data_IF_441774535988
#
_entry.id   IF_441774535988
#
_cell.length_a   1.000
_cell.length_b   1.000
_cell.length_c   1.000
_cell.angle_alpha   90.00
_cell.angle_beta   90.00
_cell.angle_gamma   90.00
#
_symmetry.space_group_name_H-M   'P 1'
#
loop_
_entity.id
_entity.type
_entity.pdbx_description
1 polymer ?
#
# COMPACT_ATOMS: atom_id res chain seq x y z
N UNK A 1 -2.24 1.76 -16.11
CA UNK A 1 -2.34 1.05 -15.08
C UNK A 1 -1.46 0.66 -14.02
N UNK A 2 -0.10 -0.62 -14.69
CA UNK A 2 0.64 -0.94 -13.42
C UNK A 2 1.61 0.09 -13.49
N UNK A 3 2.35 1.07 -14.64
CA UNK A 3 3.19 1.85 -14.38
C UNK A 3 2.49 3.57 -13.24
N UNK A 4 1.45 3.25 -12.93
CA UNK A 4 1.07 4.57 -11.62
C UNK A 4 1.02 3.94 -10.59
N UNK A 5 0.54 2.48 -10.76
CA UNK A 5 0.60 2.15 -9.23
C UNK A 5 2.29 1.71 -9.12
N UNK A 6 3.05 1.62 -9.55
CA UNK A 6 4.24 1.41 -9.75
C UNK A 6 4.55 2.77 -9.10
N UNK A 7 4.49 4.00 -9.71
CA UNK A 7 5.33 5.70 -9.32
C UNK A 7 4.57 5.60 -7.73
N UNK A 8 3.34 5.44 -7.88
CA UNK A 8 2.87 5.55 -6.10
C UNK A 8 3.39 4.89 -5.47
N UNK A 9 3.87 3.42 -5.19
CA UNK A 9 4.41 2.21 -4.63
C UNK A 9 5.86 3.06 -4.21
N UNK A 10 6.45 3.65 -5.32
CA UNK A 10 7.96 3.73 -5.43
C UNK A 10 7.84 5.37 -4.75
N UNK A 11 7.09 6.66 -4.87
CA UNK A 11 7.10 7.61 -3.94
C UNK A 11 6.60 7.18 -2.71
N UNK A 12 5.72 6.15 -1.64
CA UNK A 12 5.84 5.52 -0.56
C UNK A 12 7.19 4.99 0.13
N UNK A 13 7.56 4.26 -0.61
CA UNK A 13 9.26 3.63 -0.57
C UNK A 13 9.64 4.55 -0.13
N UNK A 14 10.02 5.65 -1.48
CA UNK A 14 11.38 6.52 -0.79
C UNK A 14 10.79 7.33 0.10
N UNK A 15 9.62 7.68 0.49
CA UNK A 15 9.61 8.30 1.95
C UNK A 15 9.34 7.79 3.05
N UNK A 16 9.18 6.96 2.90
CA UNK A 16 9.07 6.00 4.05
C UNK A 16 10.13 4.88 4.54
N UNK A 17 11.32 4.83 3.33
CA UNK A 17 12.57 4.52 3.65
C UNK A 17 13.29 4.79 4.95
N UNK A 18 13.13 3.63 5.84
CA UNK A 18 14.28 3.96 7.13
C UNK A 18 14.64 2.47 7.42
N UNK A 19 15.94 2.06 7.12
CA UNK A 19 16.79 1.27 7.61
C UNK A 19 17.21 1.18 8.30
N UNK A 20 17.15 2.45 9.64
CA UNK A 20 18.05 2.07 10.92
C UNK A 20 17.01 1.57 11.74
N UNK A 21 15.14 1.86 11.50
CA UNK A 21 14.87 0.59 12.61
C UNK A 21 14.31 0.04 12.04
N UNK A 22 13.58 -0.24 10.14
CA UNK A 22 12.86 -1.31 9.67
C UNK A 22 14.03 -2.03 8.37
N UNK A 23 13.86 -3.28 8.76
CA UNK A 23 13.67 -4.05 7.75
C UNK A 23 12.41 -3.93 6.80
N UNK A 24 13.42 -3.32 5.64
CA UNK A 24 11.76 -2.63 4.55
C UNK A 24 12.41 -4.48 3.26
N UNK A 25 10.94 -4.94 3.26
CA UNK A 25 10.98 -6.53 2.23
C UNK A 25 9.78 -5.71 1.05
N UNK A 26 10.59 -5.51 -0.06
CA UNK A 26 9.68 -5.70 -1.13
C UNK A 26 10.36 -6.56 -2.07
N UNK A 27 9.28 -8.08 -2.23
CA UNK A 27 9.85 -8.79 -2.70
C UNK A 27 9.91 -8.85 -4.19
N UNK A 28 11.26 -8.91 -5.10
CA UNK A 28 11.31 -9.24 -5.97
C UNK A 28 11.48 -11.10 -6.29
N UNK A 29 11.14 -11.12 -7.08
CA UNK A 29 10.21 -12.64 -8.44
C UNK A 29 10.29 -13.58 -7.60
N UNK A 30 9.26 -14.19 -7.41
CA UNK A 30 8.72 -15.45 -7.96
C UNK A 30 7.31 -15.61 -7.33
N UNK A 31 6.57 -15.71 -7.86
CA UNK A 31 5.17 -16.12 -7.29
C UNK A 31 4.15 -14.98 -7.17
N UNK A 32 3.68 -14.16 -8.14
CA UNK A 32 2.52 -13.83 -8.07
C UNK A 32 1.23 -13.31 -6.97
N UNK A 33 1.74 -12.88 -6.18
CA UNK A 33 0.32 -12.61 -5.34
C UNK A 33 0.85 -11.78 -4.03
N UNK A 34 1.01 -10.71 -4.12
CA UNK A 34 2.24 -9.63 -3.11
C UNK A 34 2.01 -9.02 -2.29
N UNK A 35 2.08 -8.58 -1.41
CA UNK A 35 1.91 -6.76 -0.65
C UNK A 35 2.62 -6.16 -1.35
N UNK A 36 2.51 -4.61 -0.91
CA UNK A 36 3.56 -3.65 -1.80
C UNK A 36 4.55 -3.22 -0.88
N UNK A 37 4.68 -3.23 0.38
CA UNK A 37 5.52 -2.90 1.45
C UNK A 37 5.40 -3.38 2.53
N UNK A 38 6.10 -4.18 3.06
CA UNK A 38 6.71 -4.51 4.11
C UNK A 38 7.54 -3.74 5.11
N UNK A 39 7.22 -2.90 6.40
CA UNK A 39 8.42 -2.82 7.26
C UNK A 39 8.00 -3.39 8.45
N UNK A 40 9.17 -4.49 8.72
CA UNK A 40 9.08 -5.46 10.01
C UNK A 40 10.51 -4.75 10.71
N UNK A 41 10.22 -4.04 11.82
CA UNK A 41 11.07 -3.50 12.63
C UNK A 41 12.46 -4.14 13.59
N UNK A 42 13.40 -3.95 13.08
CA UNK A 42 14.83 -5.09 13.48
C UNK A 42 14.55 -5.38 14.72
N UNK A 43 15.27 -6.36 15.37
CA UNK A 43 15.09 -7.25 16.21
C UNK A 43 15.84 -6.72 17.44
N UNK A 44 16.57 -5.45 17.66
CA UNK A 44 17.50 -4.90 18.42
C UNK A 44 16.56 -3.62 18.31
N UNK A 45 15.82 -2.86 17.94
CA UNK A 45 15.01 -1.70 17.57
C UNK A 45 13.36 -2.52 18.29
N UNK A 46 13.07 -3.28 18.68
CA UNK A 46 11.97 -3.87 19.12
C UNK A 46 12.07 -3.38 20.60
N UNK A 47 13.04 -2.31 21.55
CA UNK A 47 12.73 -1.83 22.50
C UNK A 47 11.86 -0.61 22.62
N UNK A 48 11.87 0.01 21.07
CA UNK A 48 11.06 0.67 20.90
C UNK A 48 9.91 0.46 20.24
N UNK A 49 8.50 1.50 21.31
CA UNK A 49 7.10 0.85 21.16
C UNK A 49 6.39 1.47 19.43
N UNK A 50 7.55 0.93 18.25
CA UNK A 50 6.75 1.80 16.80
C UNK A 50 6.29 0.10 16.87
N UNK A 51 5.16 0.39 15.55
CA UNK A 51 4.89 -0.69 14.51
C UNK A 51 5.06 -1.15 13.56
N UNK A 52 5.11 -2.50 13.44
CA UNK A 52 5.50 -3.37 11.96
C UNK A 52 4.27 -2.37 11.40
N UNK A 53 4.65 -2.37 10.01
CA UNK A 53 3.43 -2.12 8.94
C UNK A 53 3.64 -2.65 7.56
N UNK A 54 2.14 -3.25 7.23
CA UNK A 54 1.90 -3.68 6.07
C UNK A 54 1.07 -2.68 5.20
N UNK A 55 1.20 -2.61 4.02
CA UNK A 55 0.73 -2.07 3.13
C UNK A 55 0.34 -2.54 1.98
N UNK A 56 -0.78 -2.48 0.71
CA UNK A 56 -0.89 -3.14 0.09
C UNK A 56 -1.80 -1.66 -0.56
N UNK A 57 -1.12 -1.45 -2.20
CA UNK A 57 -1.32 -0.30 -2.95
C UNK A 57 -2.40 -1.14 -4.17
N UNK A 58 -3.21 0.06 -4.45
CA UNK A 58 -4.18 -0.20 -5.44
C UNK A 58 -4.18 1.22 -6.31
N UNK A 59 -4.21 1.09 -8.03
CA UNK A 59 -4.71 2.14 -8.58
C UNK A 59 -5.94 2.37 -8.77
N UNK A 60 -6.55 3.14 -9.21
CA UNK A 60 -7.82 3.55 -10.22
C UNK A 60 -7.76 4.53 -11.20
N UNK A 61 -7.53 4.13 -12.21
CA UNK A 61 -7.51 4.98 -13.26
C UNK A 61 -8.77 5.88 -13.42
N UNK A 62 -8.60 7.20 -13.76
CA UNK A 62 -9.79 8.65 -13.78
C UNK A 62 -10.61 7.70 -15.10
N UNK A 63 -10.70 6.94 -15.66
CA UNK A 63 -11.50 6.50 -16.94
C UNK A 63 -12.41 5.33 -16.41
N UNK A 64 -11.53 4.53 -15.58
CA UNK A 64 -12.68 2.94 -14.34
C UNK A 64 -13.03 3.87 -13.20
N UNK A 65 -12.83 4.78 -12.87
CA UNK A 65 -13.49 5.51 -12.13
C UNK A 65 -14.68 6.63 -12.92
N UNK A 66 -14.94 6.81 -14.06
CA UNK A 66 -16.01 7.18 -14.82
C UNK A 66 -15.58 8.21 -14.84
N UNK A 67 -14.61 9.55 -13.70
CA UNK A 67 -14.24 10.70 -13.30
C UNK A 67 -13.66 11.55 -14.60
N UNK A 68 -13.66 12.54 -14.68
CA UNK A 68 -12.83 13.87 -15.40
C UNK A 68 -11.74 14.29 -13.98
N UNK A 69 -10.89 14.61 -14.37
CA UNK A 69 -9.78 14.98 -13.30
C UNK A 69 -10.37 16.09 -12.55
N UNK A 70 -11.38 17.18 -13.31
CA UNK A 70 -11.37 18.31 -12.37
C UNK A 70 -12.50 17.68 -11.31
N UNK A 71 -13.29 16.67 -11.28
CA UNK A 71 -14.65 16.65 -10.72
C UNK A 71 -13.84 15.68 -9.55
N UNK A 72 -12.74 15.24 -9.82
CA UNK A 72 -11.83 14.36 -8.73
C UNK A 72 -11.88 15.40 -7.41
N UNK A 73 -11.26 17.00 -7.64
CA UNK A 73 -10.92 17.54 -6.92
C UNK A 73 -11.68 18.14 -5.99
N UNK A 74 -13.01 17.88 -6.74
CA UNK A 74 -14.26 18.92 -5.76
C UNK A 74 -15.14 17.41 -4.89
N UNK A 75 -14.38 16.21 -5.59
CA UNK A 75 -14.99 15.22 -4.58
C UNK A 75 -14.57 15.08 -2.87
N UNK A 76 -15.24 15.39 -2.08
CA UNK A 76 -15.10 14.62 -0.73
C UNK A 76 -14.78 13.29 -0.42
N UNK A 77 -13.83 12.99 0.50
CA UNK A 77 -13.54 11.87 1.28
C UNK A 77 -14.49 10.84 0.84
N UNK A 78 -16.08 10.99 1.52
CA UNK A 78 -16.56 9.79 1.37
C UNK A 78 -17.33 9.53 0.19
N UNK A 79 -16.90 10.98 -0.48
CA UNK A 79 -17.87 10.40 -2.30
C UNK A 79 -16.54 9.73 -2.55
N UNK A 80 -15.25 10.03 -2.77
CA UNK A 80 -14.51 8.84 -3.31
C UNK A 80 -14.56 7.75 -2.71
N UNK A 81 -14.62 7.51 -1.51
CA UNK A 81 -14.78 6.02 -1.24
C UNK A 81 -16.04 5.62 -1.38
N UNK A 82 -17.21 6.37 -1.98
CA UNK A 82 -18.14 5.69 -2.42
C UNK A 82 -18.43 5.23 -3.99
N UNK A 83 -17.12 5.39 -4.64
CA UNK A 83 -17.02 5.12 -5.96
C UNK A 83 -16.58 3.43 -5.92
N UNK A 84 -17.82 2.75 -6.99
CA UNK A 84 -17.50 1.51 -7.34
C UNK A 84 -16.14 1.16 -7.61
N UNK A 85 -15.44 1.80 -8.43
CA UNK A 85 -13.93 1.52 -8.71
C UNK A 85 -13.06 1.46 -7.45
N UNK A 86 -13.50 2.04 -6.89
CA UNK A 86 -12.41 2.60 -5.40
C UNK A 86 -12.55 1.31 -4.59
N UNK A 87 -14.44 0.79 -4.49
CA UNK A 87 -14.56 -0.22 -3.22
C UNK A 87 -14.54 -1.69 -3.79
N UNK A 88 -14.32 -1.89 -5.43
CA UNK A 88 -14.07 -3.40 -6.01
C UNK A 88 -12.11 -3.17 -5.82
N UNK A 89 -11.17 -2.16 -5.54
CA UNK A 89 -10.04 -1.99 -5.53
C UNK A 89 -9.64 -2.44 -3.60
N UNK A 90 -10.53 -1.64 -3.16
CA UNK A 90 -10.19 -1.66 -1.48
C UNK A 90 -10.54 -3.03 -1.11
N UNK A 91 -11.65 -3.73 -2.06
CA UNK A 91 -11.77 -5.15 -1.37
C UNK A 91 -10.28 -6.43 -2.12
N UNK A 92 -10.11 -6.22 -3.37
CA UNK A 92 -8.97 -6.52 -3.72
C UNK A 92 -7.88 -6.73 -2.53
N UNK A 93 -7.43 -4.90 -2.30
CA UNK A 93 -6.20 -5.13 -1.17
C UNK A 93 -6.27 -5.56 0.22
N UNK A 94 -7.62 -5.73 0.85
CA UNK A 94 -7.82 -6.34 1.76
C UNK A 94 -8.05 -8.01 2.01
N UNK A 95 -7.95 -8.52 1.00
CA UNK A 95 -7.28 -9.85 0.27
C UNK A 95 -6.54 -10.65 0.19
N UNK A 96 -5.61 -9.17 -0.10
CA UNK A 96 -4.19 -9.28 -0.07
C UNK A 96 -3.29 -9.06 0.93
N UNK A 97 -3.98 -8.04 1.68
CA UNK A 97 -3.20 -8.03 2.57
C UNK A 97 -4.13 -9.28 4.10
N UNK A 98 -4.49 -9.85 3.89
CA UNK A 98 -5.31 -10.86 4.56
C UNK A 98 -3.97 -12.47 4.65
N UNK A 99 -4.39 -12.38 3.36
CA UNK A 99 -3.14 -13.67 2.82
C UNK A 99 -1.80 -13.35 3.94
N UNK A 100 -1.24 -11.95 3.01
CA UNK A 100 0.24 -11.89 4.00
C UNK A 100 0.02 -11.63 5.67
N UNK A 101 -0.69 -11.12 6.43
CA UNK A 101 -1.04 -11.48 7.30
C UNK A 101 -0.72 -12.52 7.88
N UNK A 102 -1.13 -13.46 7.73
CA UNK A 102 -1.35 -14.61 8.12
C UNK A 102 0.11 -15.00 8.12
N UNK A 103 0.97 -15.28 6.49
CA UNK A 103 2.52 -15.39 6.82
C UNK A 103 3.56 -14.74 7.60
N UNK A 104 3.36 -13.63 7.50
CA UNK A 104 4.18 -12.66 8.72
C UNK A 104 3.90 -13.36 10.57
N UNK A 105 2.45 -13.38 10.62
CA UNK A 105 1.73 -13.86 11.76
C UNK A 105 2.56 -15.07 12.14
N UNK A 106 2.64 -16.03 10.98
CA UNK A 106 3.57 -17.59 11.01
C UNK A 106 4.85 -17.22 11.64
N UNK A 107 5.32 -16.34 10.62
CA UNK A 107 6.84 -15.98 10.67
C UNK A 107 7.18 -15.57 11.91
N UNK A 108 6.61 -14.98 12.44
CA UNK A 108 7.41 -13.53 13.60
C UNK A 108 6.61 -13.98 15.00
N UNK A 109 5.33 -14.26 14.90
CA UNK A 109 4.40 -14.54 16.32
C UNK A 109 4.22 -13.38 16.74
N UNK A 110 3.69 -13.72 18.43
CA UNK A 110 3.51 -12.87 19.24
C UNK A 110 4.72 -11.39 19.45
N UNK A 111 5.36 -11.25 18.61
CA UNK A 111 6.71 -10.20 18.87
C UNK A 111 6.42 -9.00 17.61
N UNK A 112 5.43 -9.42 16.47
CA UNK A 112 5.02 -8.80 15.47
C UNK A 112 3.67 -7.82 16.34
N UNK A 113 4.34 -6.64 15.86
CA UNK A 113 2.47 -5.57 16.57
C UNK A 113 2.23 -5.06 15.07
N UNK A 114 1.87 -5.86 13.98
CA UNK A 114 1.58 -5.38 12.90
C UNK A 114 0.32 -4.71 13.04
N UNK A 115 0.16 -3.47 11.77
CA UNK A 115 -0.38 -2.80 11.31
C UNK A 115 -0.59 -2.68 9.94
N UNK A 116 -1.57 -3.14 9.36
CA UNK A 116 -2.21 -3.06 7.76
C UNK A 116 -2.56 -1.83 7.17
N UNK A 117 -2.53 -1.29 6.06
CA UNK A 117 -2.94 -0.30 5.11
C UNK A 117 -3.43 -1.11 4.31
N UNK A 118 -4.68 -0.15 3.40
CA UNK A 118 -5.25 -0.51 2.07
C UNK A 118 -4.85 0.89 1.57
N UNK A 119 -4.24 1.14 0.29
CA UNK A 119 -4.06 2.69 -0.18
C UNK A 119 -4.63 2.25 -1.63
N UNK A 120 -5.69 3.06 -2.09
CA UNK A 120 -5.99 3.42 -3.52
C UNK A 120 -5.81 4.63 -4.04
N UNK A 121 -4.85 4.59 -5.23
CA UNK A 121 -4.92 6.07 -5.54
C UNK A 121 -5.72 6.19 -6.68
N UNK A 122 -6.52 7.38 -6.61
CA UNK A 122 -7.51 7.71 -7.72
C UNK A 122 -7.18 8.83 -8.68
N UNK A 123 -6.61 8.81 -9.84
CA UNK A 123 -6.22 9.55 -10.63
C UNK A 123 -4.99 10.58 -10.63
N UNK A 124 -4.20 9.08 -10.81
CA UNK A 124 -2.31 9.72 -10.60
C UNK A 124 -1.85 8.99 -12.26
N UNK A 125 -1.76 10.43 -13.18
CA UNK A 125 -1.41 9.24 -14.54
C UNK A 125 -0.18 9.94 -14.87
N UNK A 126 0.71 10.91 -14.65
CA UNK A 126 1.95 11.52 -15.21
C UNK A 126 2.53 12.11 -13.95
N UNK A 127 4.23 11.31 -13.84
CA UNK A 127 4.95 12.31 -13.05
C UNK A 127 6.30 13.09 -14.09
N UNK A 128 6.51 14.06 -13.97
CA UNK A 128 7.82 15.04 -14.67
C UNK A 128 8.50 15.42 -12.98
N UNK A 129 9.83 15.61 -13.22
CA UNK A 129 11.06 15.43 -12.16
C UNK A 129 11.89 15.93 -13.26
N UNK A 130 12.94 17.01 -12.30
CA UNK A 130 14.44 17.19 -12.69
C UNK A 130 15.37 16.40 -11.80
#
# INVERSE_FOLDING_TARGET
>A
ASANELTVKTLFLSLLFDDSLYIMESEVEIERGYTDLTMIIRPDMRQYQVLDILIEFKFVSLKDAGLEGRALEEMGEEALRALPAVQAKQREAEEGLARYREKLVRKFGDVLRLKSFSVVAVGFERLVWE
#
